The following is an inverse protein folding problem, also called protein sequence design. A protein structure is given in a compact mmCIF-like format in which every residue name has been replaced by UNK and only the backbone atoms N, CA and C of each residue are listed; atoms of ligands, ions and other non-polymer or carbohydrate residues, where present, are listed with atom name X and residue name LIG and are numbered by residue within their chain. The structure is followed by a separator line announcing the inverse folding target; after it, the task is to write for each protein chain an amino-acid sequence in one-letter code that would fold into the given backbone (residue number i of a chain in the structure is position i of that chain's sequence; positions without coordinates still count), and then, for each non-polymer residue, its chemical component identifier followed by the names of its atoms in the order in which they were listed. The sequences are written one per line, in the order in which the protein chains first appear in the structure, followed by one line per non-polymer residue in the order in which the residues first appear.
data_IF_548885128001
#
_entry.id   IF_548885128001
#
_cell.length_a   1.000
_cell.length_b   1.000
_cell.length_c   1.000
_cell.angle_alpha   90.00
_cell.angle_beta   90.00
_cell.angle_gamma   90.00
#
_symmetry.space_group_name_H-M   'P 1'
#
loop_
_entity.id
_entity.type
_entity.pdbx_description
1 polymer ?
#
# COMPACT_ATOMS: atom_id res chain seq x y z
N UNK A 1 -2.34 -6.00 26.99
CA UNK A 1 -1.50 -5.76 25.48
C UNK A 1 -1.87 -7.15 24.33
N UNK A 2 -3.10 -6.42 23.68
CA UNK A 2 -3.23 -8.28 22.31
C UNK A 2 -2.59 -7.83 21.43
N UNK A 3 -1.82 -9.07 21.55
CA UNK A 3 -0.93 -9.96 20.86
C UNK A 3 -0.87 -9.38 19.14
N UNK A 4 -2.59 -10.11 18.64
CA UNK A 4 -3.05 -9.72 17.72
C UNK A 4 -3.23 -8.37 17.12
N UNK A 5 -3.27 -7.55 18.08
CA UNK A 5 -3.61 -6.07 17.80
C UNK A 5 -1.93 -5.73 16.70
N UNK A 6 -1.26 -5.75 17.61
CA UNK A 6 0.04 -5.82 16.95
C UNK A 6 0.83 -6.53 15.57
N UNK A 7 0.66 -7.46 15.97
CA UNK A 7 0.20 -8.30 14.54
C UNK A 7 -0.47 -7.70 13.11
N UNK A 8 -1.94 -7.29 13.47
CA UNK A 8 -2.26 -6.22 12.41
C UNK A 8 -1.64 -5.03 11.68
N UNK A 9 -1.06 -4.26 12.99
CA UNK A 9 -0.76 -3.11 12.08
C UNK A 9 0.96 -3.36 11.71
N UNK A 10 1.54 -4.15 12.26
CA UNK A 10 2.57 -4.72 11.79
C UNK A 10 2.12 -4.98 10.02
N UNK A 11 1.27 -5.86 9.83
CA UNK A 11 0.59 -6.34 8.50
C UNK A 11 0.58 -5.42 7.51
N UNK A 12 0.16 -4.90 8.25
CA UNK A 12 -1.46 -3.35 7.61
C UNK A 12 -0.05 -2.34 7.58
N UNK A 13 0.92 -1.79 8.29
CA UNK A 13 1.43 -0.99 8.04
C UNK A 13 2.88 -1.80 6.89
N UNK A 14 3.06 -2.99 6.87
CA UNK A 14 4.08 -3.65 5.64
C UNK A 14 3.46 -3.29 4.36
N UNK A 15 2.06 -3.41 4.21
CA UNK A 15 1.12 -3.61 2.82
C UNK A 15 1.18 -2.43 2.80
N UNK A 16 1.00 -1.36 3.03
CA UNK A 16 0.65 0.03 3.47
C UNK A 16 2.22 0.69 2.25
N UNK A 17 3.29 0.56 3.00
CA UNK A 17 4.93 0.88 2.39
C UNK A 17 4.90 0.09 1.18
N UNK A 18 4.80 -1.52 1.36
CA UNK A 18 4.80 -1.64 0.07
C UNK A 18 4.89 -1.89 -1.12
N UNK A 19 3.31 -1.92 -1.17
CA UNK A 19 1.74 -1.46 -2.16
C UNK A 19 2.27 -0.12 -2.44
N UNK A 20 2.65 0.90 -2.03
CA UNK A 20 2.48 2.49 -2.06
C UNK A 20 4.05 2.91 -2.81
N UNK A 21 5.01 2.91 -1.75
CA UNK A 21 6.18 2.79 -1.94
C UNK A 21 6.53 1.46 -3.60
N UNK A 22 6.07 0.70 -3.35
CA UNK A 22 6.91 -0.32 -4.50
C UNK A 22 5.88 0.02 -5.58
N UNK A 23 4.80 0.77 -5.77
CA UNK A 23 4.61 1.11 -7.13
C UNK A 23 4.90 2.03 -7.51
N UNK A 24 5.37 3.06 -6.51
CA UNK A 24 6.37 4.59 -7.14
C UNK A 24 7.07 3.93 -7.79
N UNK A 25 8.08 3.34 -6.77
CA UNK A 25 9.76 3.06 -7.50
C UNK A 25 9.49 2.03 -8.36
N UNK A 26 8.45 1.21 -8.94
CA UNK A 26 8.58 0.18 -9.97
C UNK A 26 7.94 0.64 -10.74
N UNK A 27 6.70 1.61 -10.96
CA UNK A 27 5.71 1.93 -12.08
C UNK A 27 4.92 3.53 -12.12
N UNK A 28 6.01 4.20 -11.28
CA UNK A 28 5.21 5.36 -11.75
C UNK A 28 6.21 6.44 -12.61
N UNK A 29 7.52 5.68 -13.15
CA UNK A 29 8.41 6.30 -14.28
C UNK A 29 8.22 6.08 -15.85
N UNK A 30 7.51 4.42 -15.67
CA UNK A 30 8.09 3.83 -16.98
C UNK A 30 7.29 4.68 -18.40
N UNK A 31 8.22 4.99 -19.53
CA UNK A 31 7.68 5.51 -20.23
C UNK A 31 6.69 5.07 -20.82
N UNK A 32 5.79 5.51 -21.29
CA UNK A 32 4.26 5.34 -22.14
C UNK A 32 3.49 4.30 -21.24
N UNK A 33 3.72 3.79 -20.70
CA UNK A 33 3.21 2.70 -19.55
C UNK A 33 3.05 3.15 -18.04
N UNK A 34 3.76 3.44 -17.99
CA UNK A 34 3.97 3.75 -16.68
C UNK A 34 2.24 4.85 -15.46
N UNK A 35 2.71 4.29 -14.30
CA UNK A 35 1.11 4.31 -13.79
C UNK A 35 1.01 6.25 -13.12
N UNK A 36 2.19 6.82 -13.18
CA UNK A 36 2.05 8.26 -12.78
C UNK A 36 1.74 8.86 -11.26
N UNK A 37 1.86 10.02 -11.08
CA UNK A 37 1.27 10.01 -9.68
C UNK A 37 0.28 10.31 -9.30
N UNK A 38 -1.09 10.06 -10.36
CA UNK A 38 -2.44 9.55 -10.17
C UNK A 38 -2.33 7.84 -9.49
N UNK A 39 -1.41 7.19 -10.35
CA UNK A 39 -1.81 5.74 -10.23
C UNK A 39 -1.09 5.48 -8.72
N UNK A 40 -0.19 5.94 -8.46
CA UNK A 40 0.51 6.38 -7.17
C UNK A 40 -0.36 6.16 -6.03
N UNK A 41 -1.11 7.54 -6.35
CA UNK A 41 -2.02 8.10 -5.21
C UNK A 41 -3.30 7.15 -4.95
N UNK A 42 -3.54 6.30 -6.30
CA UNK A 42 -4.49 5.14 -6.24
C UNK A 42 -4.05 3.95 -5.02
N UNK A 43 -3.29 3.46 -5.70
CA UNK A 43 -2.18 2.55 -5.10
C UNK A 43 -2.13 2.30 -3.47
N UNK A 44 -1.33 3.47 -3.05
CA UNK A 44 -1.66 4.05 -1.28
C UNK A 44 -3.29 4.20 -1.01
N UNK A 45 -4.10 4.42 -1.57
CA UNK A 45 -5.49 4.44 -1.18
C UNK A 45 -6.31 3.04 -1.10
N UNK A 46 -5.66 2.34 -2.17
CA UNK A 46 -6.34 0.63 -2.10
C UNK A 46 -5.79 -0.35 -1.16
N UNK A 47 -4.08 -0.02 -0.78
CA UNK A 47 -3.32 -0.66 0.23
C UNK A 47 -4.21 -0.37 1.50
N UNK A 48 -4.32 0.97 1.48
CA UNK A 48 -5.27 1.47 2.97
C UNK A 48 -6.53 0.65 3.00
N UNK A 49 -7.42 0.66 2.13
CA UNK A 49 -8.52 -0.12 2.13
C UNK A 49 -8.49 -1.23 2.03
N UNK A 50 -7.89 -2.09 1.47
CA UNK A 50 -7.65 -3.66 1.84
C UNK A 50 -7.07 -3.90 3.33
N UNK A 51 -6.02 -3.31 3.94
CA UNK A 51 -6.23 -3.51 5.02
C UNK A 51 -7.01 -3.36 5.75
N UNK A 52 -7.50 -1.96 6.06
CA UNK A 52 -8.65 -1.86 6.67
C UNK A 52 -10.33 -2.63 6.25
N UNK A 53 -10.10 -3.41 5.47
CA UNK A 53 -11.62 -4.40 5.07
C UNK A 53 -10.85 -5.95 5.97
N UNK A 54 -9.68 -5.94 5.67
CA UNK A 54 -8.92 -7.51 5.98
C UNK A 54 -8.67 -7.36 7.69
N UNK A 55 -8.06 -6.66 8.33
CA UNK A 55 -7.82 -6.91 9.92
C UNK A 55 -7.97 -5.53 10.39
N UNK A 56 -9.24 -4.49 9.85
CA UNK A 56 -9.11 -3.30 10.60
C UNK A 56 -10.68 -3.20 11.39
#
# INVERSE_FOLDING_TARGET
MNPQKYAAELIGTFWLTFGGCGSAVLAAAFPEVGIGLLGVSLAFGLTVLTMAYAIG
#
